data_IF_134795482806
#
_entry.id   IF_134795482806
#
_cell.length_a   1.000
_cell.length_b   1.000
_cell.length_c   1.000
_cell.angle_alpha   90.00
_cell.angle_beta   90.00
_cell.angle_gamma   90.00
#
_symmetry.space_group_name_H-M   'P 1'
#
loop_
_entity.id
_entity.type
_entity.pdbx_description
1 polymer ?
#
# COMPACT_ATOMS: atom_id res chain seq x y z
N UNK A 1 -13.09 13.73 5.64
CA UNK A 1 -11.64 13.40 5.77
C UNK A 1 -11.18 13.87 4.76
N UNK A 2 -11.36 14.38 3.77
CA UNK A 2 -10.33 15.23 3.05
C UNK A 2 -9.55 16.31 3.67
N UNK A 3 -10.23 17.39 4.15
CA UNK A 3 -9.88 18.51 5.26
C UNK A 3 -8.85 18.08 6.06
N UNK A 4 -8.89 16.56 6.91
CA UNK A 4 -7.83 16.22 8.18
C UNK A 4 -6.63 15.56 7.04
N UNK A 5 -6.61 15.13 6.10
CA UNK A 5 -5.56 14.98 4.40
C UNK A 5 -4.93 16.08 4.27
N UNK A 6 -5.95 17.67 4.07
CA UNK A 6 -5.29 18.45 3.33
C UNK A 6 -4.71 19.24 4.86
N UNK A 7 -4.60 19.07 6.35
CA UNK A 7 -4.42 19.37 6.69
C UNK A 7 -3.17 18.61 7.56
N UNK A 8 -3.01 17.54 7.34
CA UNK A 8 -2.19 16.38 7.42
C UNK A 8 -0.86 17.47 6.73
N UNK A 9 -0.82 16.88 4.97
CA UNK A 9 -0.27 17.37 4.26
C UNK A 9 0.39 18.69 4.45
N UNK A 10 -0.57 19.63 4.46
CA UNK A 10 -0.78 21.15 4.87
C UNK A 10 1.17 21.42 5.94
N UNK A 11 0.47 21.33 7.47
CA UNK A 11 0.92 20.44 8.29
C UNK A 11 2.63 20.25 8.52
N UNK A 12 2.88 18.93 7.38
CA UNK A 12 4.19 18.24 7.10
C UNK A 12 4.79 19.53 6.19
N UNK A 13 4.27 19.68 5.23
CA UNK A 13 4.60 20.78 4.16
C UNK A 13 5.72 22.03 5.12
N UNK A 14 4.71 22.76 5.87
CA UNK A 14 4.82 23.29 6.82
C UNK A 14 6.31 23.09 7.87
N UNK A 15 6.13 21.89 8.51
CA UNK A 15 7.01 21.90 9.46
C UNK A 15 8.55 20.83 8.64
N UNK A 16 8.43 20.81 7.68
CA UNK A 16 9.75 20.49 6.63
C UNK A 16 10.15 22.01 5.80
N UNK A 17 9.65 22.86 5.83
CA UNK A 17 10.31 24.17 5.38
C UNK A 17 10.35 25.05 6.96
N UNK A 18 9.90 24.45 8.02
CA UNK A 18 10.16 25.27 9.34
C UNK A 18 11.44 24.61 9.63
N UNK A 19 11.56 23.19 9.47
CA UNK A 19 12.90 22.52 9.59
C UNK A 19 14.13 22.90 8.58
N UNK A 20 14.10 22.79 7.40
CA UNK A 20 14.99 23.59 6.28
C UNK A 20 15.45 25.62 7.01
N UNK A 21 14.40 26.13 7.26
CA UNK A 21 15.47 27.59 7.33
C UNK A 21 15.41 27.47 9.25
N UNK A 22 15.77 26.69 9.96
CA UNK A 22 15.97 26.87 11.03
C UNK A 22 17.70 26.17 10.96
N UNK A 23 18.08 24.91 10.10
CA UNK A 23 19.18 24.66 9.62
C UNK A 23 19.69 25.69 8.78
N UNK A 24 19.13 26.22 7.85
CA UNK A 24 19.91 27.56 6.83
C UNK A 24 19.97 28.94 8.38
N UNK A 25 19.20 29.41 9.34
CA UNK A 25 19.75 30.15 9.97
C UNK A 25 20.72 30.02 11.13
N UNK A 26 20.65 28.08 11.63
CA UNK A 26 22.03 28.01 12.45
C UNK A 26 23.03 27.87 11.94
N UNK A 27 23.04 27.53 10.43
CA UNK A 27 24.55 27.62 9.57
C UNK A 27 24.70 29.13 9.41
N UNK A 28 24.04 30.05 9.44
CA UNK A 28 24.25 31.48 9.42
C UNK A 28 24.62 32.17 10.43
N UNK A 29 24.22 31.89 11.57
CA UNK A 29 24.42 31.86 13.11
C UNK A 29 26.03 31.43 12.74
N UNK A 30 25.87 30.12 13.15
CA UNK A 30 27.73 29.54 13.30
C UNK A 30 28.73 30.30 12.38
N UNK A 31 28.41 30.78 11.11
CA UNK A 31 28.90 31.62 10.40
C UNK A 31 29.30 33.17 10.79
N UNK A 32 28.47 33.57 11.42
CA UNK A 32 28.65 34.99 11.66
C UNK A 32 29.55 34.98 13.07
N UNK A 33 29.63 33.66 14.16
CA UNK A 33 30.08 33.51 15.41
C UNK A 33 31.60 33.01 15.44
N UNK A 34 31.87 33.49 14.23
CA UNK A 34 33.29 33.29 13.71
C UNK A 34 34.56 32.12 14.28
N UNK A 35 33.55 31.00 14.41
CA UNK A 35 34.47 29.46 14.63
C UNK A 35 34.61 29.35 13.01
N UNK A 36 35.66 29.77 12.75
CA UNK A 36 36.49 29.58 11.30
C UNK A 36 37.78 28.95 11.86
N UNK A 37 38.34 27.76 11.74
CA UNK A 37 39.87 27.35 11.41
C UNK A 37 40.69 28.75 10.06
N UNK A 38 42.13 29.49 10.47
CA UNK A 38 42.23 29.95 9.36
C UNK A 38 42.51 28.88 7.90
N UNK A 39 41.91 28.00 7.28
CA UNK A 39 41.95 27.19 6.60
C UNK A 39 40.52 26.78 6.15
N UNK A 40 40.34 27.15 4.83
CA UNK A 40 39.33 27.16 4.21
C UNK A 40 39.74 25.74 3.67
N UNK A 41 39.14 24.40 3.99
CA UNK A 41 39.83 23.47 3.09
C UNK A 41 38.79 23.33 1.88
N UNK A 42 39.18 23.11 0.76
CA UNK A 42 39.18 22.66 -1.07
C UNK A 42 38.46 21.00 0.01
N UNK A 43 36.74 20.77 -0.25
CA UNK A 43 35.83 19.84 -0.56
C UNK A 43 36.20 19.32 -1.81
N UNK A 44 36.62 17.88 -1.71
CA UNK A 44 36.52 17.07 -2.97
C UNK A 44 35.47 16.19 -2.73
N UNK A 45 34.82 15.88 -3.67
CA UNK A 45 33.60 14.75 -4.08
C UNK A 45 34.14 14.22 -5.23
N UNK A 46 33.73 12.54 -5.65
CA UNK A 46 33.74 12.19 -6.71
C UNK A 46 32.54 11.36 -6.64
N UNK A 47 31.75 11.13 -7.66
CA UNK A 47 30.46 10.70 -7.59
C UNK A 47 30.53 9.97 -9.36
N UNK A 48 31.06 8.36 -9.10
CA UNK A 48 31.13 7.75 -10.92
C UNK A 48 32.47 8.65 -11.26
N UNK A 49 32.44 9.31 -12.73
CA UNK A 49 32.98 9.85 -13.22
C UNK A 49 33.49 11.38 -13.29
N UNK A 50 32.68 11.72 -12.33
CA UNK A 50 32.33 13.31 -12.11
C UNK A 50 33.33 13.76 -10.98
N UNK A 51 33.83 14.57 -11.01
CA UNK A 51 34.81 15.29 -9.59
C UNK A 51 34.08 16.37 -9.19
N UNK A 52 34.03 16.63 -8.16
CA UNK A 52 33.25 18.22 -7.80
C UNK A 52 33.96 18.37 -6.67
N UNK A 53 34.95 20.07 -6.90
CA UNK A 53 35.77 20.33 -6.15
C UNK A 53 35.02 21.75 -5.88
N UNK A 54 34.98 21.65 -4.37
CA UNK A 54 34.23 23.17 -3.73
C UNK A 54 35.33 23.39 -2.86
N UNK A 55 35.91 24.67 -3.49
CA UNK A 55 37.09 25.64 -3.40
C UNK A 55 36.42 26.61 -2.11
N UNK A 56 37.14 27.59 -1.17
CA UNK A 56 36.95 27.96 0.03
C UNK A 56 35.58 27.49 0.81
N UNK A 57 35.58 26.21 0.71
CA UNK A 57 34.19 25.49 1.35
C UNK A 57 33.99 25.98 2.99
N UNK A 58 33.36 27.34 3.41
CA UNK A 58 32.78 27.41 5.14
C UNK A 58 31.97 26.31 5.25
N UNK A 59 32.41 25.89 6.54
CA UNK A 59 31.25 24.98 7.47
C UNK A 59 30.11 25.21 7.30
N UNK A 60 29.50 26.26 7.20
CA UNK A 60 28.33 26.29 7.05
C UNK A 60 27.39 26.18 5.40
N UNK A 61 28.88 26.33 4.35
CA UNK A 61 28.34 25.66 2.86
C UNK A 61 27.66 24.04 2.94
N UNK A 62 28.17 23.35 3.82
CA UNK A 62 27.94 21.95 3.91
C UNK A 62 26.79 21.76 4.59
N UNK A 63 26.15 22.51 5.82
CA UNK A 63 24.43 22.46 5.81
C UNK A 63 23.70 23.48 5.04
N UNK A 64 23.88 24.29 4.20
CA UNK A 64 22.81 24.76 2.70
C UNK A 64 23.07 23.84 2.01
N UNK A 65 23.75 22.88 1.67
CA UNK A 65 24.13 21.66 0.61
C UNK A 65 23.01 20.80 0.66
N UNK A 66 23.30 20.52 2.02
CA UNK A 66 22.69 19.37 2.67
C UNK A 66 21.15 19.59 3.10
N UNK A 67 20.26 20.72 3.67
CA UNK A 67 19.37 21.56 3.24
C UNK A 67 18.73 21.28 1.96
N UNK A 68 19.69 22.10 0.62
CA UNK A 68 19.07 21.92 -0.92
C UNK A 68 18.98 20.23 -1.05
N UNK A 69 19.94 19.65 -0.92
CA UNK A 69 19.93 18.13 -0.98
C UNK A 69 18.49 17.08 -0.53
N UNK A 70 18.06 17.79 0.30
CA UNK A 70 17.46 17.06 1.35
C UNK A 70 15.70 17.63 0.18
N UNK A 71 15.57 19.10 0.34
CA UNK A 71 14.61 19.53 -0.68
C UNK A 71 14.47 19.14 -2.10
N UNK A 72 16.03 18.81 -2.52
CA UNK A 72 15.78 18.73 -4.01
C UNK A 72 15.84 17.03 -4.16
N UNK A 73 16.00 16.14 -3.15
CA UNK A 73 15.66 14.67 -3.21
C UNK A 73 14.04 14.53 -2.90
N UNK A 74 13.71 15.25 -1.80
CA UNK A 74 12.24 15.62 -1.73
C UNK A 74 11.48 16.48 -2.84
N UNK A 75 11.77 17.15 -4.03
CA UNK A 75 11.21 17.12 -4.60
C UNK A 75 11.14 16.17 -5.93
N UNK A 76 12.04 15.70 -6.43
CA UNK A 76 12.35 14.42 -7.21
C UNK A 76 11.90 13.07 -6.46
N UNK A 77 11.83 12.71 -5.31
CA UNK A 77 11.00 11.69 -4.85
C UNK A 77 9.57 11.48 -4.92
N UNK A 78 8.88 13.09 -4.55
CA UNK A 78 7.59 13.25 -4.31
C UNK A 78 7.53 12.86 -3.50
N UNK A 79 5.98 13.98 -2.88
CA UNK A 79 5.69 13.55 -1.85
C UNK A 79 4.75 12.12 -1.59
N UNK A 80 3.85 11.27 -1.04
CA UNK A 80 2.97 10.51 -0.99
C UNK A 80 2.21 10.77 -2.80
N UNK A 81 2.49 11.56 -3.68
CA UNK A 81 1.65 12.29 -4.53
C UNK A 81 2.19 10.74 -6.00
N UNK A 82 2.91 10.29 -6.08
CA UNK A 82 3.50 9.20 -7.00
C UNK A 82 2.14 7.85 -6.83
N UNK A 83 1.52 8.12 -5.62
CA UNK A 83 0.13 6.70 -5.47
C UNK A 83 -1.15 7.99 -6.19
N UNK A 84 -0.55 9.35 -5.77
CA UNK A 84 -2.16 10.18 -5.92
C UNK A 84 -1.95 10.12 -8.01
N UNK A 85 -0.86 9.96 -8.41
CA UNK A 85 -0.50 10.68 -10.07
C UNK A 85 -1.15 9.18 -10.68
N UNK A 86 -0.54 7.75 -9.97
CA UNK A 86 -0.90 6.97 -10.92
C UNK A 86 -2.64 6.57 -10.30
N UNK A 87 -3.11 7.49 -9.55
CA UNK A 87 -4.58 7.22 -9.32
C UNK A 87 -5.27 8.05 -10.26
N UNK A 88 -4.44 9.36 -10.55
CA UNK A 88 -5.07 10.33 -11.64
C UNK A 88 -5.06 9.81 -13.04
N UNK A 89 -3.82 8.95 -13.52
CA UNK A 89 -3.83 8.58 -14.65
C UNK A 89 -4.97 7.39 -14.86
N UNK A 90 -5.24 6.46 -13.74
CA UNK A 90 -6.33 6.04 -13.95
C UNK A 90 -7.36 6.79 -13.86
N UNK A 91 -7.76 7.89 -13.02
CA UNK A 91 -8.95 8.88 -13.10
C UNK A 91 -8.82 9.57 -14.12
N UNK A 92 -7.98 9.75 -15.56
CA UNK A 92 -8.27 10.37 -16.39
C UNK A 92 -7.96 9.70 -17.64
N UNK A 93 -8.08 8.11 -17.25
CA UNK A 93 -8.60 7.04 -18.55
C UNK A 93 -10.52 6.89 -18.16
N UNK A 94 -10.93 7.19 -16.99
CA UNK A 94 -11.97 7.37 -16.41
C UNK A 94 -13.06 8.73 -17.13
N UNK A 95 -12.00 9.54 -17.67
CA UNK A 95 -12.90 10.56 -18.47
C UNK A 95 -14.14 10.44 -19.65
N UNK A 96 -14.40 9.24 -19.96
CA UNK A 96 -15.18 8.30 -20.20
C UNK A 96 -16.63 8.05 -19.50
N UNK A 97 -16.04 8.41 -18.31
CA UNK A 97 -17.15 8.19 -16.51
C UNK A 97 -17.94 9.40 -16.23
N UNK A 98 -17.32 10.44 -16.80
CA UNK A 98 -17.80 11.74 -16.09
C UNK A 98 -19.09 12.13 -16.35
N UNK A 99 -19.74 11.31 -17.50
CA UNK A 99 -21.86 11.75 -16.89
C UNK A 99 -22.31 11.36 -16.47
N UNK A 100 -21.95 10.33 -15.88
CA UNK A 100 -22.55 9.78 -14.28
C UNK A 100 -22.13 10.32 -13.08
N UNK A 101 -21.02 10.78 -12.65
CA UNK A 101 -20.65 11.35 -11.59
C UNK A 101 -21.17 12.99 -11.74
N UNK A 102 -21.73 13.59 -12.29
CA UNK A 102 -22.40 15.09 -12.40
C UNK A 102 -23.78 14.88 -11.60
N UNK A 103 -24.55 13.57 -11.50
CA UNK A 103 -25.60 13.52 -10.41
C UNK A 103 -25.16 13.89 -8.85
N UNK A 104 -24.06 13.83 -8.41
CA UNK A 104 -23.95 13.89 -6.79
C UNK A 104 -24.00 15.58 -6.53
N UNK A 105 -24.86 15.94 -6.14
CA UNK A 105 -25.05 17.50 -5.73
C UNK A 105 -26.60 16.66 -3.84
N UNK A 106 -26.01 17.41 -3.02
CA UNK A 106 -26.21 17.44 -2.21
C UNK A 106 -27.89 18.06 -1.88
N UNK A 107 -28.98 17.58 -1.52
CA UNK A 107 -30.16 18.00 -1.11
C UNK A 107 -31.15 16.76 -0.32
N UNK A 108 -30.66 17.07 0.65
CA UNK A 108 -31.90 16.75 1.91
C UNK A 108 -33.24 16.44 1.10
N UNK A 109 -34.23 15.53 1.85
CA UNK A 109 -35.44 15.30 1.59
C UNK A 109 -36.13 13.97 1.35
N UNK A 110 -36.38 12.93 1.96
CA UNK A 110 -37.52 11.88 1.17
C UNK A 110 -37.01 10.50 1.24
N UNK A 111 -36.62 9.82 2.37
CA UNK A 111 -38.20 8.57 2.27
C UNK A 111 -37.55 7.95 0.99
N UNK A 112 -37.32 6.68 1.42
CA UNK A 112 -38.35 5.27 1.00
C UNK A 112 -37.46 4.35 1.40
N UNK A 113 -38.34 2.71 1.39
CA UNK A 113 -38.04 1.39 2.55
C UNK A 113 -36.92 1.40 1.29
N UNK A 114 -35.52 0.73 2.06
CA UNK A 114 -34.48 0.65 1.42
C UNK A 114 -33.96 -0.26 2.42
N UNK A 115 -32.86 -1.31 2.21
CA UNK A 115 -31.74 -2.05 2.90
C UNK A 115 -31.04 -0.62 3.44
N UNK A 116 -30.95 -0.81 4.57
CA UNK A 116 -29.77 -0.06 5.58
C UNK A 116 -28.49 0.35 4.57
N UNK A 117 -27.53 1.66 4.40
CA UNK A 117 -26.54 1.29 3.89
C UNK A 117 -25.55 0.49 3.48
N UNK A 118 -25.13 -0.42 5.14
CA UNK A 118 -24.58 -1.03 5.54
C UNK A 118 -24.89 -3.23 4.12
N UNK A 119 -26.24 -2.97 4.65
CA UNK A 119 -27.14 -3.66 3.62
C UNK A 119 -26.67 -4.25 2.51
N UNK A 120 -27.10 -2.90 2.02
CA UNK A 120 -26.76 -2.38 0.25
C UNK A 120 -24.95 -2.78 -0.01
N UNK A 121 -24.18 -1.96 0.78
CA UNK A 121 -22.79 -3.00 0.72
C UNK A 121 -22.34 -3.90 0.71
N UNK A 122 -23.34 -4.87 1.88
CA UNK A 122 -23.02 -6.53 1.62
C UNK A 122 -23.39 -7.27 0.52
N UNK A 123 -24.74 -6.50 0.24
CA UNK A 123 -25.54 -7.47 -0.83
C UNK A 123 -24.51 -7.14 -2.38
N UNK A 124 -23.88 -5.90 -2.72
CA UNK A 124 -23.29 -5.82 -3.58
C UNK A 124 -21.47 -6.31 -3.64
N UNK A 125 -21.28 -6.23 -3.17
CA UNK A 125 -19.77 -7.07 -2.33
C UNK A 125 -20.24 -8.50 -2.53
N UNK A 126 -20.96 -9.15 -2.13
CA UNK A 126 -21.89 -10.87 -2.03
C UNK A 126 -21.81 -10.92 -3.93
N UNK A 127 -22.57 -10.46 -4.44
CA UNK A 127 -22.78 -10.31 -5.74
C UNK A 127 -21.33 -9.96 -6.19
N UNK A 128 -20.16 -9.44 -6.06
CA UNK A 128 -19.17 -8.86 -6.97
C UNK A 128 -18.32 -10.50 -6.89
N UNK A 129 -18.14 -11.26 -5.93
CA UNK A 129 -17.54 -12.18 -5.23
C UNK A 129 -18.47 -12.80 -6.66
N UNK A 130 -19.86 -13.25 -5.98
CA UNK A 130 -20.20 -14.51 -7.33
C UNK A 130 -19.77 -14.17 -8.57
N UNK A 131 -19.61 -12.49 -9.09
CA UNK A 131 -19.40 -12.91 -10.29
C UNK A 131 -17.92 -13.02 -10.57
N UNK A 132 -17.26 -13.02 -9.69
CA UNK A 132 -15.82 -13.24 -10.17
C UNK A 132 -15.83 -15.01 -10.22
N UNK A 133 -16.42 -16.02 -9.19
CA UNK A 133 -16.36 -17.60 -9.26
C UNK A 133 -17.05 -17.66 -10.23
N UNK A 134 -17.34 -16.90 -11.23
CA UNK A 134 -18.45 -17.32 -12.45
C UNK A 134 -17.56 -16.64 -13.65
N UNK A 135 -15.68 -16.05 -13.28
CA UNK A 135 -15.27 -15.34 -14.26
C UNK A 135 -15.33 -14.30 -14.95
N UNK A 136 -16.01 -13.79 -14.44
CA UNK A 136 -16.43 -12.18 -14.83
C UNK A 136 -15.95 -11.32 -14.11
N UNK A 137 -14.78 -11.11 -14.24
CA UNK A 137 -13.77 -10.37 -13.49
C UNK A 137 -14.11 -8.78 -13.83
N UNK A 138 -14.71 -7.88 -14.88
CA UNK A 138 -15.48 -6.84 -15.57
C UNK A 138 -16.52 -6.67 -14.41
N UNK A 139 -17.32 -7.06 -14.39
CA UNK A 139 -18.81 -7.27 -13.61
C UNK A 139 -18.55 -7.55 -12.45
N UNK A 140 -17.47 -8.03 -11.74
CA UNK A 140 -16.98 -8.25 -10.60
C UNK A 140 -16.34 -6.81 -9.87
N UNK A 141 -15.35 -6.13 -10.60
CA UNK A 141 -15.09 -5.14 -10.47
C UNK A 141 -15.96 -3.76 -10.44
N UNK A 142 -17.06 -4.18 -11.55
CA UNK A 142 -18.17 -2.95 -11.32
C UNK A 142 -19.39 -2.69 -10.05
N UNK A 143 -19.34 -4.23 -9.87
CA UNK A 143 -19.85 -4.77 -8.31
C UNK A 143 -19.39 -3.92 -6.78
N UNK A 144 -18.04 -4.12 -6.77
CA UNK A 144 -17.03 -3.65 -5.92
C UNK A 144 -17.00 -1.97 -6.07
N UNK A 145 -16.88 -1.74 -7.40
CA UNK A 145 -16.98 0.03 -7.13
C UNK A 145 -18.37 0.65 -6.37
N UNK A 146 -19.54 -0.15 -7.09
CA UNK A 146 -20.43 0.28 -6.63
C UNK A 146 -20.73 -0.21 -5.08
N UNK A 147 -20.37 -0.72 -4.80
CA UNK A 147 -20.10 -1.06 -3.38
C UNK A 147 -19.33 0.38 -2.46
N UNK A 148 -17.91 0.26 -2.70
CA UNK A 148 -17.05 1.40 -2.23
C UNK A 148 -17.90 2.89 -2.77
N UNK A 149 -18.61 2.93 -3.76
CA UNK A 149 -19.84 4.47 -3.93
C UNK A 149 -20.75 4.59 -3.26
N UNK A 150 -21.34 3.76 -2.04
CA UNK A 150 -22.00 4.13 -1.24
C UNK A 150 -21.44 4.92 -0.09
N UNK A 151 -22.14 6.13 0.05
CA UNK A 151 -21.70 7.39 1.19
C UNK A 151 -21.53 5.87 2.40
N UNK A 152 -20.43 6.89 3.21
CA UNK A 152 -20.43 6.59 4.52
C UNK A 152 -20.30 4.98 4.99
N UNK A 153 -19.72 4.58 4.13
CA UNK A 153 -19.45 3.53 3.88
C UNK A 153 -18.30 3.16 5.03
N UNK A 154 -18.73 1.98 6.44
CA UNK A 154 -17.69 1.85 7.21
C UNK A 154 -16.04 1.06 6.90
N UNK A 155 -15.68 1.87 7.08
CA UNK A 155 -13.73 1.59 6.84
C UNK A 155 -13.46 -0.02 6.72
N UNK A 156 -13.98 -0.71 7.90
CA UNK A 156 -13.95 -1.85 7.57
C UNK A 156 -14.55 -2.89 7.29
N UNK A 157 -15.57 -2.31 6.54
CA UNK A 157 -16.54 -3.04 4.98
C UNK A 157 -15.57 -2.65 4.20
N UNK A 158 -15.33 -1.62 3.93
CA UNK A 158 -14.47 -1.19 2.56
C UNK A 158 -12.96 -2.04 2.56
N UNK A 159 -13.20 -2.05 3.27
CA UNK A 159 -11.29 -3.51 3.43
C UNK A 159 -11.52 -4.51 2.74
N UNK A 160 -12.95 -4.92 2.82
CA UNK A 160 -13.27 -6.58 2.34
C UNK A 160 -12.98 -6.16 0.64
N UNK A 161 -13.71 -5.05 0.43
CA UNK A 161 -14.22 -4.97 -1.20
C UNK A 161 -12.77 -4.34 -1.84
N UNK A 162 -11.56 -3.74 -1.01
CA UNK A 162 -10.37 -3.53 -1.01
C UNK A 162 -9.01 -5.06 -1.67
N UNK A 163 -9.63 -5.82 -0.87
CA UNK A 163 -8.97 -7.08 -0.30
C UNK A 163 -9.15 -7.82 -1.71
N UNK A 164 -10.64 -8.05 -2.19
CA UNK A 164 -11.34 -8.56 -3.42
C UNK A 164 -10.37 -8.25 -4.72
N UNK A 165 -10.84 -6.62 -4.84
CA UNK A 165 -9.94 -5.59 -5.91
C UNK A 165 -8.54 -6.48 -6.21
N UNK A 166 -7.58 -5.93 -5.09
CA UNK A 166 -6.52 -6.26 -4.81
C UNK A 166 -5.67 -7.81 -5.35
N UNK A 167 -7.16 -9.19 -5.04
CA UNK A 167 -7.07 -10.62 -5.70
C UNK A 167 -7.30 -10.74 -7.38
N UNK A 168 -8.14 -9.65 -7.36
CA UNK A 168 -8.50 -9.26 -8.69
C UNK A 168 -7.36 -9.15 -9.88
N UNK A 169 -6.73 -7.73 -9.44
CA UNK A 169 -5.24 -7.35 -9.92
C UNK A 169 -4.36 -8.19 -10.36
N UNK A 170 -4.19 -9.09 -9.15
CA UNK A 170 -3.32 -10.20 -9.15
C UNK A 170 -3.36 -11.17 -10.09
N UNK A 171 -4.53 -11.74 -10.19
CA UNK A 171 -5.18 -12.67 -11.40
C UNK A 171 -5.00 -12.00 -12.74
N UNK A 172 -4.86 -10.53 -13.01
CA UNK A 172 -5.14 -10.23 -14.17
C UNK A 172 -3.27 -9.61 -14.40
N UNK A 173 -2.18 -10.07 -13.38
CA UNK A 173 -0.88 -9.63 -13.30
C UNK A 173 -0.44 -8.29 -13.31
N UNK A 174 -1.70 -7.26 -12.58
CA UNK A 174 -1.56 -5.82 -12.53
C UNK A 174 -0.97 -5.58 -10.78
N UNK A 175 -0.30 -6.34 -11.07
CA UNK A 175 1.00 -6.57 -9.56
C UNK A 175 0.85 -4.51 -8.93
N UNK A 176 1.26 -4.09 -9.61
CA UNK A 176 1.37 -2.44 -9.17
C UNK A 176 0.74 -1.76 -8.47
N UNK A 177 -1.08 -2.36 -8.94
CA UNK A 177 -2.37 -1.61 -8.39
C UNK A 177 -2.72 -2.53 -7.39
N UNK A 178 -2.49 -3.68 -7.73
CA UNK A 178 -3.08 -4.53 -6.10
C UNK A 178 -2.13 -4.24 -4.80
N UNK A 179 -0.93 -3.77 -4.59
CA UNK A 179 -0.52 -3.16 -3.50
C UNK A 179 -1.02 -2.51 -2.67
N UNK A 180 -1.27 -1.25 -3.52
CA UNK A 180 -1.51 0.24 -2.07
C UNK A 180 -2.92 -0.64 -2.08
N UNK A 181 -3.61 -1.39 -2.31
CA UNK A 181 -4.73 -2.01 -1.87
C UNK A 181 -5.28 -3.44 -0.94
N UNK A 182 -4.32 -4.49 -1.18
CA UNK A 182 -3.68 -4.93 0.47
C UNK A 182 -2.93 -4.56 1.18
N UNK A 183 -2.48 -3.55 0.97
CA UNK A 183 -2.00 -2.62 2.31
C UNK A 183 -2.60 -2.03 2.63
N UNK A 184 -3.87 -1.32 1.98
CA UNK A 184 -4.76 -0.72 2.60
C UNK A 184 -5.83 -1.90 3.75
N UNK A 185 -6.19 -2.99 2.89
CA UNK A 185 -6.76 -3.64 4.13
C UNK A 185 -6.41 -3.79 4.84
N UNK A 186 -5.33 -4.34 4.88
CA UNK A 186 -4.40 -4.86 6.13
C UNK A 186 -4.02 -3.67 7.02
N UNK A 187 -4.10 -1.92 6.65
CA UNK A 187 -3.77 -1.36 7.58
C UNK A 187 -5.04 -1.13 8.53
N UNK A 188 -6.25 -1.21 7.63
CA UNK A 188 -7.64 -1.02 8.16
C UNK A 188 -8.08 -2.37 9.37
N UNK A 189 -7.43 -3.24 9.01
CA UNK A 189 -7.76 -4.72 9.75
C UNK A 189 -6.52 -5.33 10.10
N UNK A 190 -5.37 -5.31 10.99
CA UNK A 190 -4.62 -6.08 10.85
C UNK A 190 -4.30 -7.18 11.82
N UNK A 191 -5.61 -7.69 12.01
CA UNK A 191 -5.74 -8.88 13.04
C UNK A 191 -6.61 -9.87 11.67
N UNK A 192 -6.42 -9.96 10.04
CA UNK A 192 -7.53 -10.52 9.21
C UNK A 192 -6.28 -11.18 8.49
N UNK A 193 -6.32 -12.83 8.71
CA UNK A 193 -5.32 -13.64 8.06
C UNK A 193 -5.44 -13.35 6.55
N UNK A 194 -6.20 -13.11 5.78
CA UNK A 194 -6.41 -13.10 4.62
C UNK A 194 -5.93 -12.12 4.27
N UNK A 195 -5.72 -10.85 5.09
CA UNK A 195 -5.45 -10.01 4.06
C UNK A 195 -4.23 -9.59 4.17
N UNK A 196 -3.46 -9.94 5.39
CA UNK A 196 -2.12 -10.68 5.56
C UNK A 196 -1.74 -11.83 4.15
N UNK A 197 -2.59 -12.55 3.89
CA UNK A 197 -1.78 -13.48 2.97
C UNK A 197 -2.18 -12.88 1.28
N UNK A 198 -3.39 -12.01 1.19
CA UNK A 198 -3.38 -11.57 -0.14
C UNK A 198 -2.27 -10.48 -0.50
N UNK A 199 -1.98 -9.99 1.03
CA UNK A 199 -0.52 -8.84 0.84
C UNK A 199 0.78 -9.59 0.73
N UNK A 200 1.37 -11.15 1.13
CA UNK A 200 2.21 -11.54 0.93
C UNK A 200 2.01 -12.24 -0.16
N UNK A 201 1.06 -12.46 -1.11
CA UNK A 201 0.90 -12.55 -2.65
C UNK A 201 1.00 -11.82 -3.66
N UNK A 202 0.87 -10.40 -3.35
CA UNK A 202 1.12 -8.80 -4.09
C UNK A 202 2.42 -9.05 -3.99
N UNK A 203 3.10 -8.86 -2.52
CA UNK A 203 4.82 -8.96 -2.45
C UNK A 203 5.42 -10.09 -2.96
N UNK A 204 5.10 -11.06 -2.82
CA UNK A 204 6.12 -11.82 -3.51
C UNK A 204 5.99 -11.24 -5.35
N UNK A 205 5.08 -11.38 -6.03
CA UNK A 205 4.58 -10.91 -7.44
C UNK A 205 5.55 -9.66 -7.45
N UNK A 206 5.51 -9.14 -6.60
CA UNK A 206 7.30 -7.77 -6.42
C UNK A 206 8.25 -8.09 -6.66
N UNK A 207 8.72 -9.50 -5.72
CA UNK A 207 9.94 -10.16 -5.72
C UNK A 207 10.55 -8.91 -4.38
N UNK A 208 9.75 -8.67 -3.76
CA UNK A 208 9.90 -8.48 -2.37
C UNK A 208 9.80 -9.58 -1.00
N UNK A 209 10.40 -10.51 -1.65
CA UNK A 209 10.14 -12.05 -0.94
C UNK A 209 10.48 -11.57 0.69
N UNK A 210 11.32 -10.72 1.41
CA UNK A 210 11.49 -10.50 2.47
C UNK A 210 10.17 -10.01 3.44
N UNK A 211 9.63 -9.04 2.76
CA UNK A 211 8.56 -8.46 3.27
C UNK A 211 7.05 -9.49 3.07
N UNK A 212 6.88 -10.34 1.80
CA UNK A 212 6.24 -11.50 1.98
C UNK A 212 6.08 -12.46 2.87
N UNK A 213 7.40 -12.86 2.64
CA UNK A 213 7.73 -14.06 4.34
C UNK A 213 6.80 -13.13 5.50
N UNK A 214 7.54 -11.91 5.89
CA UNK A 214 6.70 -11.16 7.52
C UNK A 214 4.94 -11.18 7.02
N UNK A 215 4.56 -11.20 6.14
CA UNK A 215 3.30 -11.03 5.80
C UNK A 215 2.24 -12.60 6.12
N UNK A 216 3.53 -13.40 5.40
CA UNK A 216 2.72 -14.71 5.00
C UNK A 216 2.83 -15.30 6.57
N UNK A 217 3.89 -15.11 7.03
CA UNK A 217 4.13 -15.21 8.74
C UNK A 217 2.82 -15.24 9.39
N UNK A 218 2.50 -13.82 9.23
CA UNK A 218 1.10 -13.38 10.27
C UNK A 218 0.30 -14.16 9.52
N UNK A 219 -0.11 -14.54 8.26
CA UNK A 219 -1.40 -14.93 7.79
C UNK A 219 -1.56 -16.38 8.75
N UNK A 220 -0.43 -17.39 8.58
CA UNK A 220 -0.27 -18.47 9.62
C UNK A 220 -0.81 -18.44 10.91
N UNK A 221 -0.37 -17.52 11.67
CA UNK A 221 -0.49 -17.15 12.64
C UNK A 221 -1.59 -17.02 13.16
N UNK A 222 -2.57 -15.87 12.66
CA UNK A 222 -3.50 -15.25 12.81
C UNK A 222 -5.06 -16.93 12.23
N UNK A 223 -4.68 -17.19 11.60
CA UNK A 223 -5.52 -18.57 10.78
C UNK A 223 -4.69 -19.56 10.30
N UNK A 224 -4.51 -20.66 11.56
CA UNK A 224 -3.69 -21.92 11.31
C UNK A 224 -4.19 -22.87 10.87
N UNK A 225 -5.36 -23.09 10.32
CA UNK A 225 -5.88 -24.38 9.88
C UNK A 225 -6.09 -23.87 8.59
N UNK A 226 -5.79 -22.75 7.70
CA UNK A 226 -5.63 -22.77 6.18
C UNK A 226 -4.73 -23.03 5.80
N UNK A 227 -4.88 -24.22 4.68
CA UNK A 227 -3.77 -24.54 3.83
C UNK A 227 -2.97 -23.93 3.18
N UNK A 228 -3.97 -22.69 2.49
CA UNK A 228 -3.74 -21.84 1.49
C UNK A 228 -2.50 -21.08 1.80
N UNK A 229 -2.75 -20.40 3.38
CA UNK A 229 -1.75 -19.66 3.72
C UNK A 229 -0.39 -20.33 3.94
N UNK A 230 -0.29 -21.48 4.32
CA UNK A 230 0.89 -22.24 4.28
C UNK A 230 1.91 -22.28 3.22
N UNK A 231 1.01 -22.58 1.85
CA UNK A 231 1.24 -22.76 0.65
C UNK A 231 1.83 -21.19 0.07
N UNK A 232 1.26 -20.11 0.22
CA UNK A 232 1.66 -18.75 0.25
C UNK A 232 3.37 -18.38 1.06
N UNK A 233 3.15 -18.71 2.41
CA UNK A 233 4.36 -18.84 3.17
C UNK A 233 5.59 -19.52 2.30
N UNK A 234 5.38 -20.81 1.76
CA UNK A 234 6.39 -22.19 1.26
C UNK A 234 6.64 -21.25 0.24
N UNK A 235 5.97 -20.85 -0.96
CA UNK A 235 6.24 -20.08 -1.57
C UNK A 235 7.34 -18.42 -1.50
N UNK A 236 7.07 -18.18 -0.88
CA UNK A 236 8.07 -16.98 -0.28
C UNK A 236 9.01 -17.34 0.58
N UNK A 237 9.01 -18.19 1.20
CA UNK A 237 10.37 -18.57 2.08
C UNK A 237 11.47 -19.10 1.22
N UNK A 238 10.39 -19.74 0.21
CA UNK A 238 11.85 -20.83 -1.28
C UNK A 238 12.07 -19.32 -1.62
N UNK A 239 11.32 -18.65 -2.10
CA UNK A 239 11.95 -17.51 -2.91
C UNK A 239 12.66 -16.53 -2.31
N UNK A 240 12.88 -16.59 -1.09
CA UNK A 240 14.11 -15.92 0.04
C UNK A 240 15.16 -16.87 0.65
N UNK A 241 15.11 -18.27 -0.13
CA UNK A 241 16.44 -19.17 -0.02
C UNK A 241 16.27 -19.92 1.17
N UNK A 242 14.85 -19.39 1.83
CA UNK A 242 15.10 -20.73 3.03
C UNK A 242 14.29 -21.67 2.81
N UNK A 243 14.93 -22.32 2.45
CA UNK A 243 14.37 -24.05 1.22
C UNK A 243 14.04 -25.00 2.47
N UNK A 244 14.48 -25.06 3.98
CA UNK A 244 13.69 -25.75 4.86
C UNK A 244 12.90 -25.18 5.74
N UNK A 245 12.40 -24.03 6.03
CA UNK A 245 11.34 -23.44 6.00
C UNK A 245 10.22 -23.59 5.05
N UNK A 246 11.02 -23.62 3.78
CA UNK A 246 9.29 -23.79 2.44
C UNK A 246 9.08 -25.45 2.73
N UNK A 247 9.91 -25.78 3.38
CA UNK A 247 9.62 -27.58 3.03
C UNK A 247 8.80 -27.91 4.41
N UNK A 248 9.01 -27.43 5.28
CA UNK A 248 8.11 -27.84 6.60
C UNK A 248 6.79 -26.64 6.19
N UNK A 249 6.83 -25.23 5.63
CA UNK A 249 5.26 -24.85 4.99
C UNK A 249 4.66 -25.79 4.25
N UNK A 250 5.42 -26.64 3.30
CA UNK A 250 4.32 -27.37 2.36
C UNK A 250 4.20 -28.70 3.13
N UNK A 251 4.85 -29.57 4.05
CA UNK A 251 4.34 -30.60 4.78
C UNK A 251 3.01 -29.99 5.63
N UNK A 252 3.08 -28.84 6.11
CA UNK A 252 2.34 -28.26 7.30
C UNK A 252 0.61 -27.67 6.00
N UNK A 253 0.74 -27.35 5.08
CA UNK A 253 -0.47 -26.99 3.81
C UNK A 253 -0.93 -28.81 3.59
N UNK A 254 -0.44 -29.25 3.51
CA UNK A 254 -0.56 -30.85 2.86
C UNK A 254 -1.14 -31.55 4.14
N UNK A 255 -1.15 -31.52 5.54
CA UNK A 255 -1.69 -31.86 6.39
C UNK A 255 -3.32 -31.50 6.73
N UNK A 256 -3.26 -30.31 6.80
CA UNK A 256 -4.05 -29.52 6.66
C UNK A 256 -5.26 -29.46 5.69
N UNK A 257 -5.18 -29.98 4.29
CA UNK A 257 -5.58 -30.60 3.11
C UNK A 257 -5.79 -31.37 3.17
N UNK A 258 -5.05 -32.83 3.68
CA UNK A 258 -5.69 -34.11 4.24
C UNK A 258 -6.51 -34.26 5.21
N UNK A 259 -6.52 -33.24 6.16
CA UNK A 259 -7.76 -33.44 6.73
C UNK A 259 -8.84 -32.85 6.65
N UNK A 260 -8.79 -31.48 5.64
CA UNK A 260 -9.79 -30.93 5.25
C UNK A 260 -10.41 -32.18 4.01
N UNK A 261 -10.38 -32.93 2.93
CA UNK A 261 -10.43 -33.29 2.14
C UNK A 261 -10.61 -34.93 2.75
N UNK A 262 -9.95 -35.20 3.55
CA UNK A 262 -10.05 -36.98 4.44
C UNK A 262 -11.66 -36.90 4.82
N UNK A 263 -11.78 -35.55 5.74
CA UNK A 263 -13.12 -35.58 6.39
C UNK A 263 -14.12 -35.17 5.55
N UNK A 264 -14.33 -35.09 4.10
CA UNK A 264 -15.24 -35.27 3.41
C UNK A 264 -15.16 -37.05 2.58
N UNK A 265 -14.43 -37.70 2.41
CA UNK A 265 -14.33 -39.47 2.25
C UNK A 265 -15.00 -40.66 2.95
N UNK A 266 -15.48 -39.74 4.09
CA UNK A 266 -15.64 -41.09 5.06
C UNK A 266 -17.28 -41.29 4.70
N UNK A 267 -17.98 -41.15 3.72
CA UNK A 267 -18.88 -41.15 3.59
C UNK A 267 -19.54 -41.42 1.97
N UNK A 268 -18.50 -42.28 1.53
CA UNK A 268 -18.87 -43.00 -0.20
C UNK A 268 -18.69 -44.55 0.47
N UNK A 269 -19.08 -45.55 1.94
CA UNK A 269 -19.23 -46.84 2.00
C UNK A 269 -20.40 -46.80 2.83
N UNK A 270 -21.59 -46.91 2.43
CA UNK A 270 -22.54 -47.67 2.22
C UNK A 270 -23.80 -47.69 1.40
#
# INVERSE_FOLDING_TARGET
MITGFLIYTTFFRLSVIGAGLVCIILGYRLFLRGVMPQQTSDVEGQAGDVRLTVKNAAPGTCFALFGCIIIAVMLVKGGPELVIEELDKVGKNQAAHEDVVRRIQMKGGAADAGLSESGEFAALLKFGISLERNGDDAAAMSAYGKALSIPDTPLIEAAKAFNQIACLYLTQKRTDEALPLARLAVQVDKENGVYHDTLANVLYKKEDFAEAVMHARQAVTLMPNEASHFYTLALSLKAAGDLAGAQEAIRQAARLDDKNYGAKVTDFNN
#
